data_IF_198972183310
#
_entry.id   IF_198972183310
#
_cell.length_a   1.000
_cell.length_b   1.000
_cell.length_c   1.000
_cell.angle_alpha   90.00
_cell.angle_beta   90.00
_cell.angle_gamma   90.00
#
_symmetry.space_group_name_H-M   'P 1'
#
loop_
_entity.id
_entity.type
_entity.pdbx_description
1 polymer ?
#
# COMPACT_ATOMS: atom_id res chain seq x y z
N UNK A 1 -78.55 -34.16 41.47
CA UNK A 1 -79.09 -34.95 40.68
C UNK A 1 -77.13 -34.85 39.96
N UNK A 2 -76.61 -36.08 39.63
CA UNK A 2 -75.18 -36.03 39.16
C UNK A 2 -75.25 -36.03 37.88
N UNK A 3 -74.60 -35.49 37.03
CA UNK A 3 -73.85 -35.86 35.91
C UNK A 3 -72.42 -35.69 35.36
N UNK A 4 -71.41 -36.40 35.69
CA UNK A 4 -69.86 -36.58 35.52
C UNK A 4 -69.96 -36.41 33.75
N UNK A 5 -68.93 -35.61 33.45
CA UNK A 5 -68.67 -36.23 32.03
C UNK A 5 -67.12 -36.22 31.77
N UNK A 6 -66.48 -37.04 31.60
CA UNK A 6 -65.07 -37.20 30.94
C UNK A 6 -64.16 -36.14 30.00
N UNK A 7 -63.45 -35.75 30.36
CA UNK A 7 -62.22 -35.43 29.70
C UNK A 7 -61.66 -35.73 28.69
N UNK A 8 -61.83 -36.00 27.77
CA UNK A 8 -60.50 -36.87 26.88
C UNK A 8 -59.45 -35.87 26.42
N UNK A 9 -58.39 -36.48 26.65
CA UNK A 9 -56.85 -35.79 26.45
C UNK A 9 -56.50 -36.02 25.29
N UNK A 10 -56.90 -35.03 24.47
CA UNK A 10 -56.02 -34.97 23.04
C UNK A 10 -54.16 -34.63 23.22
N UNK A 11 -53.69 -35.46 22.95
CA UNK A 11 -52.08 -34.96 23.04
C UNK A 11 -51.76 -34.90 22.09
N UNK A 12 -51.14 -33.19 22.15
CA UNK A 12 -50.51 -32.74 20.82
C UNK A 12 -49.03 -32.82 21.10
N UNK A 13 -48.61 -33.09 20.14
CA UNK A 13 -47.22 -33.50 20.00
C UNK A 13 -47.06 -31.99 19.18
N UNK A 14 -45.99 -31.20 19.99
CA UNK A 14 -45.36 -30.08 19.49
C UNK A 14 -44.36 -30.29 19.11
N UNK A 15 -43.99 -30.12 17.38
CA UNK A 15 -42.62 -30.25 17.07
C UNK A 15 -41.79 -28.87 17.37
N UNK A 16 -40.84 -29.43 18.48
CA UNK A 16 -40.13 -28.05 18.72
C UNK A 16 -38.89 -27.77 17.36
N UNK A 17 -39.23 -26.87 16.56
CA UNK A 17 -38.62 -26.75 15.44
C UNK A 17 -36.81 -26.14 15.61
N UNK A 18 -36.33 -26.59 15.71
CA UNK A 18 -34.98 -26.11 16.41
C UNK A 18 -33.81 -24.91 14.61
N UNK A 19 -34.79 -23.73 15.68
CA UNK A 19 -33.99 -22.45 14.31
C UNK A 19 -32.51 -22.96 15.20
N UNK A 20 -31.74 -23.41 13.88
CA UNK A 20 -30.27 -23.32 14.40
C UNK A 20 -29.72 -21.81 14.15
N UNK A 21 -30.05 -21.11 15.32
CA UNK A 21 -29.11 -19.84 15.11
C UNK A 21 -28.01 -20.00 14.29
N UNK A 22 -27.85 -19.99 12.68
CA UNK A 22 -26.30 -19.45 12.34
C UNK A 22 -26.24 -18.38 12.84
N UNK A 23 -25.20 -18.35 13.53
CA UNK A 23 -24.27 -17.47 14.13
C UNK A 23 -23.47 -16.90 13.47
N UNK A 24 -23.57 -15.33 12.89
CA UNK A 24 -22.70 -15.08 12.00
C UNK A 24 -21.41 -15.11 12.17
N UNK A 25 -20.99 -15.72 11.26
CA UNK A 25 -19.31 -16.07 11.37
C UNK A 25 -18.79 -14.54 11.10
N UNK A 26 -18.35 -14.82 12.57
CA UNK A 26 -17.20 -13.45 12.62
C UNK A 26 -16.39 -13.29 11.52
N UNK A 27 -16.27 -12.68 10.22
CA UNK A 27 -15.49 -12.29 9.41
C UNK A 27 -14.33 -11.83 10.25
N UNK A 28 -12.83 -12.99 10.04
CA UNK A 28 -11.66 -12.65 11.01
C UNK A 28 -11.65 -11.43 10.15
N UNK A 29 -11.11 -10.07 11.22
CA UNK A 29 -10.47 -9.13 10.47
C UNK A 29 -8.71 -9.40 10.42
N UNK A 30 -8.95 -9.14 8.75
CA UNK A 30 -7.74 -9.35 8.42
C UNK A 30 -6.64 -8.34 8.89
N UNK A 31 -6.10 -8.37 9.80
CA UNK A 31 -4.58 -7.32 10.33
C UNK A 31 -3.66 -7.20 9.12
N UNK A 32 -3.63 -5.98 8.46
CA UNK A 32 -2.74 -5.69 7.74
C UNK A 32 -1.10 -5.48 8.18
N UNK A 33 -0.99 -5.92 9.82
CA UNK A 33 0.27 -5.90 10.52
C UNK A 33 0.14 -7.16 11.46
N UNK A 34 1.67 -7.57 11.26
CA UNK A 34 1.80 -8.63 12.34
C UNK A 34 2.16 -8.04 13.79
N UNK A 35 3.83 -8.13 13.95
CA UNK A 35 4.16 -7.43 15.28
C UNK A 35 4.80 -6.26 15.48
N UNK A 36 5.71 -5.50 16.36
CA UNK A 36 6.80 -5.19 16.19
C UNK A 36 8.02 -5.38 15.34
N UNK A 37 8.37 -4.56 14.66
CA UNK A 37 9.82 -4.23 13.77
C UNK A 37 10.57 -3.08 14.27
N UNK A 38 12.35 -3.24 14.60
CA UNK A 38 12.45 -2.16 15.08
C UNK A 38 13.56 -1.75 14.12
N UNK A 39 13.72 -0.44 13.39
CA UNK A 39 14.27 0.11 12.16
C UNK A 39 15.14 1.48 12.98
N UNK A 40 16.60 1.89 12.41
CA UNK A 40 17.14 3.09 13.21
C UNK A 40 16.78 3.46 14.65
N UNK A 41 16.21 1.95 15.64
CA UNK A 41 16.09 2.28 16.68
C UNK A 41 14.51 2.75 16.72
N UNK A 42 13.86 3.14 16.04
CA UNK A 42 12.26 3.41 15.73
C UNK A 42 11.40 2.10 16.10
N UNK A 43 10.95 1.80 16.71
CA UNK A 43 9.53 0.42 16.83
C UNK A 43 8.49 0.72 16.13
N UNK A 44 8.41 0.30 14.94
CA UNK A 44 7.10 0.21 14.34
C UNK A 44 6.35 -0.96 13.81
N UNK A 45 5.18 -1.20 13.28
CA UNK A 45 4.20 -2.00 13.08
C UNK A 45 4.39 -2.67 12.00
N UNK A 46 5.46 -3.55 11.82
CA UNK A 46 5.44 -4.28 10.66
C UNK A 46 4.66 -4.39 9.25
N UNK A 47 4.49 -5.22 8.10
CA UNK A 47 3.10 -5.23 7.39
C UNK A 47 3.04 -6.79 7.79
N UNK A 48 2.34 -7.36 7.83
CA UNK A 48 1.42 -9.09 7.67
C UNK A 48 1.35 -9.15 6.40
N UNK A 49 2.28 -9.39 5.30
CA UNK A 49 2.58 -9.73 4.11
C UNK A 49 1.97 -11.16 3.70
N UNK A 50 1.10 -11.87 4.88
CA UNK A 50 0.61 -13.04 4.57
C UNK A 50 -0.93 -12.56 4.32
N UNK A 51 -1.42 -11.33 4.88
CA UNK A 51 -2.59 -10.86 4.58
C UNK A 51 -2.29 -9.79 3.21
N UNK A 52 -1.36 -9.68 2.73
CA UNK A 52 -1.61 -9.06 1.20
C UNK A 52 -1.39 -9.80 -0.07
N UNK A 53 -2.85 -9.18 -0.98
CA UNK A 53 -2.50 -10.30 -1.75
C UNK A 53 -0.92 -10.28 -2.71
N UNK A 54 -0.41 -11.52 -3.07
CA UNK A 54 0.70 -11.60 -3.57
C UNK A 54 1.41 -10.61 -4.99
N UNK A 55 0.03 -10.27 -5.92
CA UNK A 55 0.55 -9.60 -6.90
C UNK A 55 1.15 -8.06 -6.16
N UNK A 56 0.95 -7.93 -5.00
CA UNK A 56 1.28 -6.55 -4.13
C UNK A 56 2.37 -6.40 -3.92
N UNK A 57 2.60 -7.82 -3.24
CA UNK A 57 4.36 -8.11 -3.04
C UNK A 57 5.12 -7.88 -3.16
N UNK A 58 6.59 -7.27 -3.06
CA UNK A 58 7.48 -7.43 -4.14
C UNK A 58 8.36 -8.33 -4.34
N UNK A 59 8.40 -8.33 -5.57
CA UNK A 59 8.86 -9.60 -6.73
C UNK A 59 9.90 -9.02 -7.94
N UNK A 60 11.24 -9.92 -7.97
CA UNK A 60 11.87 -9.43 -9.37
C UNK A 60 10.47 -9.89 -10.59
N UNK A 61 10.63 -9.57 -11.57
CA UNK A 61 9.73 -9.63 -12.38
C UNK A 61 11.01 -9.55 -14.08
N UNK A 62 10.03 -10.08 -14.92
CA UNK A 62 10.96 -9.62 -15.93
C UNK A 62 10.22 -8.47 -16.64
N UNK A 63 10.92 -7.42 -17.14
CA UNK A 63 11.08 -6.08 -17.66
C UNK A 63 11.41 -5.44 -18.71
N UNK A 64 10.95 -5.33 -20.19
CA UNK A 64 11.78 -4.82 -20.84
C UNK A 64 11.56 -3.38 -21.31
N UNK A 65 12.80 -2.86 -20.92
CA UNK A 65 12.91 -1.03 -20.64
C UNK A 65 13.70 -0.54 -21.50
N UNK A 66 13.58 0.46 -22.24
CA UNK A 66 14.63 1.62 -22.92
C UNK A 66 15.74 2.21 -21.60
N UNK A 67 14.90 2.16 -20.41
CA UNK A 67 15.62 3.41 -19.59
C UNK A 67 17.07 2.04 -19.04
N UNK A 68 18.10 3.01 -18.51
CA UNK A 68 18.92 2.91 -17.78
C UNK A 68 18.84 1.85 -16.73
N UNK A 69 19.87 0.96 -16.38
CA UNK A 69 19.60 -0.10 -15.29
C UNK A 69 19.61 1.54 -13.79
N UNK A 70 19.13 1.14 -12.96
CA UNK A 70 18.86 1.82 -11.77
C UNK A 70 18.05 2.56 -11.64
N UNK A 71 17.14 2.57 -12.66
CA UNK A 71 16.15 3.54 -12.97
C UNK A 71 15.21 3.41 -12.13
N UNK A 72 14.22 3.89 -11.61
CA UNK A 72 12.90 3.85 -11.19
C UNK A 72 11.80 4.60 -12.04
N UNK A 73 10.85 3.38 -12.61
CA UNK A 73 9.84 3.83 -13.15
C UNK A 73 8.62 3.33 -12.29
N UNK A 74 8.06 4.34 -12.66
CA UNK A 74 6.63 4.31 -11.66
C UNK A 74 5.23 4.28 -12.85
N UNK A 75 4.78 3.03 -12.69
CA UNK A 75 3.15 3.17 -13.58
C UNK A 75 1.98 3.34 -12.55
N UNK A 76 1.66 4.40 -12.79
CA UNK A 76 0.61 4.68 -11.97
C UNK A 76 -0.98 4.16 -11.98
N UNK A 77 -0.96 3.84 -13.47
CA UNK A 77 -2.20 2.94 -13.94
C UNK A 77 -2.26 2.15 -13.43
N UNK A 78 -0.91 1.35 -13.28
CA UNK A 78 -1.11 -0.33 -12.76
C UNK A 78 -1.17 -0.21 -11.41
N UNK A 79 -0.70 0.46 -10.79
CA UNK A 79 -0.16 0.82 -9.12
C UNK A 79 1.15 0.32 -8.82
N UNK A 80 2.38 0.24 -9.56
CA UNK A 80 3.35 -0.70 -9.58
C UNK A 80 4.68 0.65 -9.80
N UNK A 81 5.84 0.17 -8.81
CA UNK A 81 7.06 0.77 -9.42
C UNK A 81 7.83 -0.25 -9.62
N UNK A 82 9.03 -0.28 -10.30
CA UNK A 82 9.93 -0.98 -10.75
C UNK A 82 11.14 -0.42 -11.32
N UNK A 83 12.23 -1.18 -10.18
CA UNK A 83 13.65 -0.83 -10.27
C UNK A 83 14.26 -1.48 -11.00
N UNK A 84 14.49 -0.66 -12.27
CA UNK A 84 15.42 -1.52 -13.14
C UNK A 84 16.70 -2.18 -13.03
N UNK A 85 16.65 -3.40 -13.16
CA UNK A 85 17.97 -4.30 -13.01
C UNK A 85 18.41 -4.72 -14.08
N UNK A 86 19.67 -5.79 -14.05
CA UNK A 86 20.21 -6.47 -15.52
C UNK A 86 19.51 -7.33 -16.04
N UNK A 87 19.48 -7.97 -16.90
CA UNK A 87 19.23 -9.18 -17.36
C UNK A 87 17.54 -9.02 -17.97
N UNK A 88 17.02 -7.87 -18.23
CA UNK A 88 15.74 -7.58 -18.92
C UNK A 88 14.46 -7.74 -17.59
N UNK A 89 15.08 -7.60 -16.15
CA UNK A 89 14.65 -7.79 -15.06
C UNK A 89 14.32 -6.59 -14.08
N UNK A 90 12.91 -6.53 -13.41
CA UNK A 90 12.79 -5.53 -12.28
C UNK A 90 12.66 -5.47 -11.38
N UNK A 91 12.91 -5.13 -10.16
CA UNK A 91 12.36 -5.11 -8.64
C UNK A 91 10.72 -4.59 -9.01
N UNK A 92 9.92 -5.09 -8.63
CA UNK A 92 8.80 -4.41 -8.75
C UNK A 92 8.33 -4.71 -7.58
N UNK A 93 7.40 -3.17 -7.15
CA UNK A 93 6.84 -3.17 -5.82
C UNK A 93 5.53 -2.59 -5.59
N UNK A 94 4.76 -3.18 -5.15
CA UNK A 94 2.79 -2.44 -4.73
C UNK A 94 3.19 -1.16 -4.52
N UNK A 95 2.78 -0.32 -5.29
CA UNK A 95 2.47 1.58 -4.81
C UNK A 95 1.03 1.31 -4.76
N UNK A 96 0.57 2.99 -3.65
CA UNK A 96 -0.48 3.26 -3.67
C UNK A 96 -0.38 4.89 -4.50
N UNK A 97 -1.36 5.27 -5.43
CA UNK A 97 -1.07 6.57 -6.43
C UNK A 97 -2.16 8.04 -5.77
N UNK A 98 -1.79 8.71 -6.01
CA UNK A 98 -2.63 10.07 -5.77
C UNK A 98 -4.27 9.78 -6.19
N UNK A 99 -5.08 10.38 -5.82
CA UNK A 99 -7.21 10.55 -5.83
C UNK A 99 -7.36 10.74 -7.05
N UNK A 100 -6.78 12.04 -7.60
CA UNK A 100 -7.27 12.52 -8.80
C UNK A 100 -6.23 12.29 -10.03
N UNK A 101 -5.78 10.89 -10.07
CA UNK A 101 -4.70 10.61 -11.48
C UNK A 101 -4.04 11.20 -11.49
N UNK A 102 -2.62 11.01 -11.23
CA UNK A 102 -1.15 11.96 -11.14
C UNK A 102 -1.49 12.67 -12.70
N UNK A 103 -1.54 13.77 -11.81
CA UNK A 103 -1.77 14.96 -13.16
C UNK A 103 0.04 15.42 -13.41
N UNK A 104 0.98 14.50 -12.77
CA UNK A 104 2.37 14.94 -13.11
C UNK A 104 2.78 13.27 -13.36
N UNK A 105 3.42 13.79 -15.12
CA UNK A 105 4.62 12.05 -15.31
C UNK A 105 5.50 13.10 -15.76
N UNK A 106 6.39 12.75 -16.21
CA UNK A 106 7.88 12.81 -16.59
C UNK A 106 9.25 12.20 -16.36
N UNK A 107 10.49 12.54 -16.56
CA UNK A 107 11.61 12.63 -15.50
C UNK A 107 11.86 13.37 -14.52
N UNK A 108 12.23 12.97 -12.84
CA UNK A 108 12.99 13.32 -12.38
C UNK A 108 13.60 12.52 -11.80
N UNK A 109 14.83 13.26 -10.62
CA UNK A 109 15.40 12.70 -9.68
C UNK A 109 14.91 12.49 -8.28
N UNK A 110 15.51 11.18 -7.80
CA UNK A 110 16.01 11.24 -6.24
C UNK A 110 16.68 12.02 -5.49
N UNK A 111 16.85 13.31 -5.09
CA UNK A 111 17.72 14.38 -4.80
C UNK A 111 17.49 14.43 -3.12
N UNK A 112 16.93 13.83 -2.80
CA UNK A 112 17.16 14.16 -1.10
C UNK A 112 16.21 12.48 -0.54
N UNK A 113 16.88 12.41 0.67
CA UNK A 113 16.39 11.31 1.43
C UNK A 113 16.52 11.30 2.44
N UNK A 114 15.58 10.90 3.20
CA UNK A 114 15.25 10.92 5.10
C UNK A 114 14.76 9.42 5.34
N UNK A 115 16.22 9.58 6.56
CA UNK A 115 15.15 8.02 7.75
C UNK A 115 13.91 9.10 8.53
N UNK A 116 13.43 8.23 8.56
CA UNK A 116 12.49 8.57 9.84
C UNK A 116 11.73 10.29 9.65
N UNK A 117 11.30 10.62 8.61
CA UNK A 117 11.04 11.98 8.14
C UNK A 117 9.69 12.70 9.42
N UNK A 118 10.13 13.50 9.34
CA UNK A 118 9.40 14.47 10.02
C UNK A 118 7.93 14.79 8.87
N UNK A 119 6.99 14.54 8.93
CA UNK A 119 5.19 15.38 8.00
C UNK A 119 5.22 16.35 9.15
N UNK A 120 5.14 17.76 7.53
CA UNK A 120 4.26 18.51 7.93
C UNK A 120 3.00 18.69 6.82
N UNK A 121 1.67 18.78 7.01
CA UNK A 121 0.44 18.59 6.19
C UNK A 121 0.72 19.97 5.33
N UNK A 122 0.31 19.35 4.12
CA UNK A 122 0.79 21.09 2.80
C UNK A 122 -0.32 21.65 3.69
N UNK A 123 -0.28 23.23 2.91
CA UNK A 123 -1.24 24.02 2.84
C UNK A 123 -2.71 23.82 2.74
N UNK A 124 -2.91 22.93 1.81
CA UNK A 124 -3.90 23.12 1.26
C UNK A 124 -4.89 22.02 2.04
N UNK A 125 -4.19 21.26 2.67
CA UNK A 125 -4.17 20.19 3.50
C UNK A 125 -5.01 20.63 4.82
N UNK A 126 -4.42 21.41 5.54
CA UNK A 126 -4.63 22.20 6.60
C UNK A 126 -5.80 23.16 6.44
N UNK A 127 -5.71 23.91 5.30
CA UNK A 127 -7.25 24.42 5.21
C UNK A 127 -8.26 23.64 5.22
N UNK A 128 -8.40 22.54 4.36
CA UNK A 128 -9.74 21.37 4.39
C UNK A 128 -9.82 20.57 6.32
N UNK A 129 -8.51 20.28 6.22
CA UNK A 129 -8.62 19.95 7.61
C UNK A 129 -8.09 20.98 9.21
N UNK A 130 -8.32 22.57 9.68
CA UNK A 130 -7.75 22.72 10.35
C UNK A 130 -7.41 22.02 11.76
N UNK A 131 -7.81 20.79 12.15
CA UNK A 131 -7.90 19.97 13.22
C UNK A 131 -6.18 19.04 13.14
N UNK A 132 -5.55 19.50 12.03
CA UNK A 132 -4.24 18.81 11.93
C UNK A 132 -3.14 19.48 12.34
N UNK A 133 -1.63 18.68 13.35
CA UNK A 133 -0.49 19.25 13.91
C UNK A 133 -0.34 20.05 12.88
N UNK A 134 0.78 21.14 13.34
CA UNK A 134 1.14 21.58 12.50
C UNK A 134 2.58 20.78 11.87
N UNK A 135 3.19 19.75 12.46
CA UNK A 135 3.87 18.79 12.02
C UNK A 135 3.47 17.28 13.00
N UNK A 136 4.08 16.35 12.50
CA UNK A 136 4.43 15.08 12.90
C UNK A 136 5.67 14.37 13.17
N UNK A 137 6.47 14.38 14.39
CA UNK A 137 7.52 14.04 14.47
C UNK A 137 8.11 12.72 13.50
N UNK A 138 9.01 12.36 13.40
CA UNK A 138 9.69 10.89 12.39
C UNK A 138 9.38 10.45 13.29
N UNK A 139 9.49 8.72 13.21
CA UNK A 139 8.91 7.84 14.26
C UNK A 139 7.97 7.41 15.27
N UNK A 140 6.99 8.80 14.82
CA UNK A 140 5.48 8.78 15.51
C UNK A 140 4.87 7.76 15.02
N UNK A 141 4.02 6.96 15.65
CA UNK A 141 3.01 5.89 15.47
C UNK A 141 1.73 6.44 14.48
N UNK A 142 1.20 8.03 14.86
CA UNK A 142 0.88 8.95 13.98
C UNK A 142 1.51 9.37 12.30
N UNK A 143 2.91 9.16 12.04
CA UNK A 143 3.42 9.68 11.20
C UNK A 143 2.74 8.87 10.04
N UNK A 144 1.96 9.88 8.59
CA UNK A 144 1.46 8.99 7.83
C UNK A 144 2.79 8.66 6.97
N UNK A 145 4.24 9.15 6.68
CA UNK A 145 5.27 9.00 5.45
C UNK A 145 6.11 7.90 6.44
N UNK A 146 5.68 7.12 6.95
CA UNK A 146 6.34 5.54 7.73
C UNK A 146 8.09 5.80 7.65
N UNK A 147 8.64 4.61 7.95
CA UNK A 147 10.71 4.74 7.96
C UNK A 147 11.22 5.73 6.81
N UNK A 148 10.79 6.14 5.87
CA UNK A 148 11.47 6.63 4.26
C UNK A 148 10.56 7.64 3.71
N UNK A 149 11.15 8.31 3.65
CA UNK A 149 11.29 9.49 1.86
C UNK A 149 12.42 9.32 1.12
N UNK A 150 11.77 9.25 -0.05
CA UNK A 150 12.36 10.09 -1.23
C UNK A 150 11.70 11.01 -1.86
N UNK A 151 12.64 12.40 -2.31
CA UNK A 151 12.43 13.42 -2.29
C UNK A 151 12.16 13.08 -4.29
N UNK A 152 11.62 13.56 -4.97
CA UNK A 152 11.73 13.99 -6.26
C UNK A 152 11.50 15.79 -7.06
N UNK A 153 13.16 15.58 -7.77
CA UNK A 153 12.93 17.05 -8.03
C UNK A 153 13.20 16.86 -9.26
N UNK A 154 12.73 17.90 -9.92
CA UNK A 154 13.02 17.98 -11.86
C UNK A 154 13.83 19.30 -11.85
N UNK A 155 14.88 19.06 -12.57
CA UNK A 155 15.53 20.36 -12.64
C UNK A 155 15.98 21.11 -12.04
N UNK A 156 16.43 20.87 -10.39
CA UNK A 156 16.61 21.47 -9.17
C UNK A 156 15.03 21.59 -8.29
N UNK A 157 13.95 21.65 -8.91
CA UNK A 157 12.17 22.03 -8.15
C UNK A 157 12.00 21.01 -7.66
N UNK A 158 11.69 20.86 -6.50
CA UNK A 158 10.76 20.23 -5.80
C UNK A 158 9.21 20.14 -6.54
N UNK A 159 9.20 18.95 -6.93
CA UNK A 159 8.16 18.32 -7.60
C UNK A 159 6.63 18.39 -7.05
N UNK A 160 7.26 18.48 -4.94
CA UNK A 160 5.77 17.89 -4.06
C UNK A 160 5.72 16.85 -4.24
N UNK A 161 6.49 15.60 -4.93
CA UNK A 161 6.33 14.30 -5.27
C UNK A 161 7.48 13.16 -4.61
N UNK A 162 6.69 12.53 -3.67
CA UNK A 162 8.21 11.39 -2.34
C UNK A 162 7.57 9.98 -2.99
N UNK A 163 8.16 9.12 -2.72
CA UNK A 163 8.10 7.70 -2.43
C UNK A 163 8.74 7.83 -0.80
N UNK A 164 7.21 7.05 -0.19
CA UNK A 164 7.51 6.92 0.82
C UNK A 164 6.54 5.37 1.79
N UNK A 165 6.98 5.58 3.01
CA UNK A 165 6.88 4.55 3.83
C UNK A 165 4.65 4.71 4.14
N UNK A 166 3.82 3.98 4.68
CA UNK A 166 2.38 4.19 4.76
C UNK A 166 2.03 3.21 6.06
N UNK A 167 1.12 4.38 7.25
CA UNK A 167 0.66 3.56 8.14
C UNK A 167 -0.69 2.59 7.26
N UNK A 168 -1.18 2.93 6.41
CA UNK A 168 -2.55 2.01 5.46
C UNK A 168 -2.05 1.31 4.50
N UNK A 169 -1.53 -0.17 4.77
CA UNK A 169 -1.11 -0.90 4.20
C UNK A 169 -2.39 -1.46 2.85
N UNK A 170 -3.43 -1.35 3.57
CA UNK A 170 -4.56 -1.58 2.67
C UNK A 170 -5.00 -0.59 1.58
N UNK A 171 -4.14 0.84 1.54
CA UNK A 171 -3.77 1.89 0.31
C UNK A 171 -3.54 1.34 -0.76
N UNK A 172 -2.40 0.36 -0.60
CA UNK A 172 -1.13 -0.22 -1.65
C UNK A 172 -2.63 -0.53 -2.72
N UNK A 173 -2.74 -0.60 -3.91
CA UNK A 173 -2.88 -0.86 -5.71
C UNK A 173 -4.49 0.21 -5.20
N UNK A 174 -4.23 1.04 -4.69
CA UNK A 174 -5.24 2.32 -4.91
C UNK A 174 -5.07 3.69 -5.09
N UNK A 175 -6.01 4.40 -5.46
CA UNK A 175 -6.13 5.45 -6.01
C UNK A 175 -5.90 6.29 -4.44
N UNK A 176 -5.21 6.51 -3.65
CA UNK A 176 -5.75 6.81 -2.17
C UNK A 176 -4.78 7.49 -1.54
N UNK A 177 -3.81 8.37 -2.03
CA UNK A 177 -2.77 9.64 -1.46
C UNK A 177 -3.32 11.01 -2.33
N UNK A 178 -2.97 11.88 -1.67
CA UNK A 178 -2.76 13.51 -2.02
C UNK A 178 -1.39 13.77 -3.17
N UNK A 179 -1.14 12.49 -3.79
CA UNK A 179 0.04 12.85 -4.44
C UNK A 179 1.15 11.59 -4.64
N UNK A 180 1.76 12.21 -3.72
CA UNK A 180 2.72 11.13 -3.17
C UNK A 180 2.45 9.67 -3.47
N UNK A 181 3.38 8.69 -4.01
CA UNK A 181 3.47 7.43 -4.11
C UNK A 181 3.90 6.61 -2.71
N UNK A 182 2.68 6.18 -2.14
CA UNK A 182 2.87 5.02 -1.26
C UNK A 182 3.32 3.62 -1.33
N UNK A 183 4.19 3.32 -0.31
CA UNK A 183 4.84 1.84 -0.29
C UNK A 183 4.63 0.96 1.39
N UNK A 184 4.71 -0.21 0.95
CA UNK A 184 4.57 -0.98 2.37
C UNK A 184 6.18 -0.16 2.91
N UNK A 185 6.35 -0.30 4.14
CA UNK A 185 6.69 0.32 4.94
C UNK A 185 8.43 -0.46 4.85
N UNK A 186 8.54 -1.60 4.66
CA UNK A 186 9.24 -2.52 4.66
C UNK A 186 9.89 -2.18 2.75
N UNK A 187 9.06 -2.44 1.64
CA UNK A 187 9.32 -1.95 0.36
C UNK A 187 9.83 -0.52 -0.06
N UNK A 188 10.07 0.43 1.00
CA UNK A 188 10.09 1.63 1.14
C UNK A 188 11.64 1.69 1.88
N UNK A 189 12.10 0.82 2.61
CA UNK A 189 13.33 0.57 3.29
C UNK A 189 14.54 0.26 2.33
N UNK A 190 13.66 -1.01 1.26
CA UNK A 190 14.36 -1.59 0.60
C UNK A 190 14.68 -0.43 -0.54
N UNK A 191 13.73 0.06 -1.01
CA UNK A 191 13.88 1.07 -2.07
C UNK A 191 14.55 2.08 -2.30
N UNK A 192 14.81 2.46 -0.85
CA UNK A 192 15.61 3.44 -0.57
C UNK A 192 17.08 3.48 0.24
N UNK A 193 17.40 1.98 0.52
CA UNK A 193 18.90 1.33 0.60
C UNK A 193 19.36 1.43 -1.26
N UNK A 194 18.73 0.74 -2.06
CA UNK A 194 19.22 0.72 -3.51
C UNK A 194 19.25 1.95 -4.55
N UNK A 195 18.50 3.04 -3.85
CA UNK A 195 18.34 3.98 -4.80
C UNK A 195 19.43 5.38 -4.56
N UNK A 196 20.57 5.61 -4.73
CA UNK A 196 21.42 6.50 -4.79
C UNK A 196 20.17 7.89 -4.29
N UNK A 197 20.90 8.79 -4.10
CA UNK A 197 20.95 10.74 -4.52
C UNK A 197 20.91 10.59 -6.29
N UNK A 198 20.41 11.33 -6.35
CA UNK A 198 20.68 11.00 -8.55
C UNK A 198 20.38 9.83 -9.11
N UNK A 199 19.44 9.20 -8.49
CA UNK A 199 19.16 7.96 -9.84
C UNK A 199 17.86 8.76 -10.01
N UNK A 200 17.77 8.52 -11.32
CA UNK A 200 16.27 8.68 -12.39
C UNK A 200 15.47 8.27 -12.02
N UNK A 201 14.06 8.61 -11.69
CA UNK A 201 12.98 8.82 -11.95
C UNK A 201 12.36 8.64 -13.78
N UNK A 202 10.97 7.88 -13.91
CA UNK A 202 10.54 7.90 -14.54
C UNK A 202 8.92 8.04 -14.30
N UNK A 203 8.15 8.91 -14.24
CA UNK A 203 6.77 8.31 -13.76
C UNK A 203 5.94 8.38 -15.30
N UNK A 204 5.55 7.60 -15.96
CA UNK A 204 4.57 6.85 -16.57
C UNK A 204 3.27 8.24 -16.41
N UNK A 205 2.63 8.32 -18.01
CA UNK A 205 1.56 9.02 -18.40
C UNK A 205 0.52 8.29 -18.20
N UNK A 206 -0.44 9.15 -17.33
CA UNK A 206 -1.67 8.25 -17.30
C UNK A 206 -2.86 7.76 -17.95
N UNK A 207 -2.27 7.87 -19.44
CA UNK A 207 -3.09 7.85 -20.49
C UNK A 207 -3.77 6.70 -20.83
N UNK A 208 -5.21 6.43 -21.05
CA UNK A 208 -5.56 5.36 -21.23
C UNK A 208 -5.41 4.42 -22.47
N UNK A 209 -4.60 4.78 -23.56
CA UNK A 209 -4.14 4.08 -24.37
C UNK A 209 -2.82 4.02 -24.99
N UNK A 210 -1.99 4.11 -24.71
CA UNK A 210 -0.62 4.02 -24.84
C UNK A 210 0.26 3.59 -23.58
N UNK A 211 0.17 2.21 -23.06
CA UNK A 211 0.87 1.78 -22.63
C UNK A 211 1.98 1.21 -23.10
N UNK A 212 3.06 1.36 -22.93
CA UNK A 212 4.58 0.48 -23.38
C UNK A 212 4.12 -1.61 -23.42
N UNK A 213 4.25 -2.47 -23.64
CA UNK A 213 3.62 -3.39 -24.54
C UNK A 213 4.60 -4.20 -22.69
N UNK A 214 4.00 -4.01 -21.37
CA UNK A 214 4.62 -4.34 -20.42
C UNK A 214 4.03 -5.95 -20.31
N UNK A 215 4.87 -7.12 -21.06
CA UNK A 215 4.77 -8.54 -21.42
C UNK A 215 4.61 -9.11 -20.19
N UNK A 216 2.88 -9.51 -19.63
CA UNK A 216 2.84 -9.95 -18.41
C UNK A 216 3.28 -10.70 -18.23
N UNK A 217 4.27 -10.42 -17.02
CA UNK A 217 5.61 -11.07 -16.41
C UNK A 217 4.73 -12.23 -15.59
N UNK A 218 5.32 -13.76 -16.02
CA UNK A 218 5.09 -15.04 -15.43
C UNK A 218 6.55 -14.63 -14.42
N UNK A 219 5.67 -15.20 -13.03
CA UNK A 219 6.68 -14.41 -11.42
C UNK A 219 7.91 -15.79 -11.92
N UNK A 220 9.29 -15.35 -11.97
CA UNK A 220 10.40 -16.45 -11.96
C UNK A 220 10.86 -16.64 -10.30
N UNK A 221 10.17 -17.65 -9.74
CA UNK A 221 10.32 -18.29 -8.59
C UNK A 221 11.98 -18.63 -8.35
N UNK A 222 12.62 -17.35 -7.69
CA UNK A 222 13.51 -18.08 -7.16
C UNK A 222 14.00 -17.60 -5.60
N UNK A 223 13.66 -18.34 -4.73
CA UNK A 223 13.63 -18.49 -3.58
C UNK A 223 15.20 -16.82 -2.56
N UNK A 224 15.12 -16.10 -1.86
CA UNK A 224 15.32 -15.19 -1.63
C UNK A 224 16.04 -15.71 0.14
N UNK A 225 17.34 -16.24 0.02
CA UNK A 225 18.10 -16.36 1.19
C UNK A 225 18.43 -15.57 2.01
#
# INVERSE_FOLDING_TARGET
MVWTRRETMLGGLALLGANALQSPALAKATSYFSGPAVDNGVTYRSTNFANIDRKWQRQVVKYFSSEPIGTVVVDTRHHFLYLIMENKTAIRYGVGVGKEGFKWYGRATIDRKSLWPRWTPPPEMRERHPELPEFVEGGSPKNPLGPRAMYLLRDGVDTGYRFHGTLEPGSIGKDASSGCIRMFNEDAIDLYQRCPIGTAVQVLPHIADKAPEVSQATPVATPVE
#
